data_IF_720742267201
#
_entry.id   IF_720742267201
#
_cell.length_a   1.000
_cell.length_b   1.000
_cell.length_c   1.000
_cell.angle_alpha   90.00
_cell.angle_beta   90.00
_cell.angle_gamma   90.00
#
_symmetry.space_group_name_H-M   'P 1'
#
loop_
_entity.id
_entity.type
_entity.pdbx_description
1 polymer ?
#
# COMPACT_ATOMS: atom_id res chain seq x y z
N UNK A 1 6.84 -21.45 14.69
CA UNK A 1 5.63 -21.29 14.13
C UNK A 1 4.84 -20.29 13.60
N UNK A 2 5.06 -19.56 12.61
CA UNK A 2 4.49 -18.31 12.46
C UNK A 2 2.93 -18.83 12.24
N UNK A 3 2.18 -18.01 13.16
CA UNK A 3 1.16 -18.03 13.15
C UNK A 3 0.37 -16.34 12.71
N UNK A 4 1.24 -16.06 11.65
CA UNK A 4 0.83 -14.65 10.67
C UNK A 4 -0.80 -15.77 9.78
N UNK A 5 -1.61 -14.66 10.56
CA UNK A 5 -3.59 -15.27 9.91
C UNK A 5 -3.12 -14.89 8.08
N UNK A 6 -3.20 -16.14 7.37
CA UNK A 6 -2.86 -16.48 6.08
C UNK A 6 -3.28 -15.22 5.58
N UNK A 7 -2.97 -14.35 5.02
CA UNK A 7 -3.41 -12.75 4.27
C UNK A 7 -3.61 -13.42 3.05
N UNK A 8 -4.81 -13.18 2.30
CA UNK A 8 -5.10 -13.72 0.63
C UNK A 8 -4.49 -12.33 -0.04
N UNK A 9 -3.11 -13.23 -0.17
CA UNK A 9 -2.22 -11.84 -1.23
C UNK A 9 -2.19 -13.24 -2.44
N UNK A 10 -1.95 -12.62 -3.39
CA UNK A 10 -0.84 -13.04 -4.50
C UNK A 10 0.09 -12.53 -5.10
N UNK A 11 1.19 -13.18 -5.46
CA UNK A 11 2.29 -12.03 -6.08
C UNK A 11 2.32 -12.54 -7.63
N UNK A 12 2.55 -11.84 -8.01
CA UNK A 12 3.95 -11.94 -9.06
C UNK A 12 4.69 -11.16 -9.73
N UNK A 13 5.66 -11.52 -9.86
CA UNK A 13 7.17 -11.38 -9.75
C UNK A 13 7.60 -11.57 -11.62
N UNK A 14 6.78 -11.87 -12.30
CA UNK A 14 7.64 -12.32 -13.77
C UNK A 14 7.25 -10.89 -14.21
N UNK A 15 7.31 -9.03 -13.80
CA UNK A 15 7.89 -8.12 -14.90
C UNK A 15 6.73 -7.86 -15.67
N UNK A 16 5.74 -8.38 -16.31
CA UNK A 16 4.80 -8.46 -17.30
C UNK A 16 3.61 -8.97 -16.76
N UNK A 17 2.66 -8.39 -17.16
CA UNK A 17 1.28 -8.81 -16.83
C UNK A 17 0.39 -9.30 -18.14
N UNK A 18 -0.62 -10.07 -18.21
CA UNK A 18 -1.08 -10.70 -19.47
C UNK A 18 -1.61 -9.99 -20.80
N UNK A 19 -1.78 -8.76 -20.33
CA UNK A 19 -2.26 -7.52 -21.27
C UNK A 19 -0.47 -6.99 -21.65
N UNK A 20 0.83 -7.43 -21.59
CA UNK A 20 1.97 -7.15 -21.80
C UNK A 20 2.07 -5.76 -21.00
N UNK A 21 1.90 -5.02 -19.96
CA UNK A 21 2.32 -4.01 -19.50
C UNK A 21 3.09 -4.66 -18.68
N UNK A 22 4.69 -3.94 -18.41
CA UNK A 22 5.56 -4.23 -18.02
C UNK A 22 6.46 -3.54 -16.97
N UNK A 23 6.68 -4.24 -15.96
CA UNK A 23 7.06 -3.30 -14.90
C UNK A 23 9.17 -3.75 -14.94
N UNK A 24 9.56 -2.98 -13.86
CA UNK A 24 10.77 -3.32 -13.91
C UNK A 24 11.78 -2.87 -12.11
N UNK A 25 11.67 -4.31 -12.07
CA UNK A 25 12.59 -4.11 -9.99
C UNK A 25 11.66 -4.20 -9.38
N UNK A 26 10.56 -4.81 -9.63
CA UNK A 26 9.39 -4.82 -8.45
C UNK A 26 8.34 -5.98 -8.83
N UNK A 27 7.41 -6.24 -7.50
CA UNK A 27 6.94 -7.00 -7.48
C UNK A 27 4.99 -6.75 -7.63
N UNK A 28 4.46 -7.09 -7.97
CA UNK A 28 2.60 -6.99 -8.15
C UNK A 28 2.03 -7.58 -6.84
N UNK A 29 1.47 -7.33 -6.00
CA UNK A 29 1.11 -7.69 -4.83
C UNK A 29 -0.32 -7.49 -4.75
N UNK A 30 -1.13 -8.34 -5.47
CA UNK A 30 -2.80 -8.96 -5.15
C UNK A 30 -3.34 -8.88 -3.73
N UNK A 31 -3.95 -7.97 -3.09
CA UNK A 31 -4.28 -8.34 -2.02
C UNK A 31 -6.05 -7.80 -1.65
N UNK A 32 -6.82 -8.57 -0.74
CA UNK A 32 -8.19 -8.46 -0.73
C UNK A 32 -8.64 -7.50 0.20
N UNK A 33 -9.49 -6.43 0.05
CA UNK A 33 -9.33 -4.89 0.75
C UNK A 33 -10.25 -5.12 1.96
N UNK A 34 -10.33 -6.75 2.62
CA UNK A 34 -10.69 -6.86 3.58
C UNK A 34 -9.69 -7.12 4.45
N UNK A 35 -8.43 -7.38 4.15
CA UNK A 35 -7.42 -7.34 5.02
C UNK A 35 -6.63 -6.58 5.79
N UNK A 36 -6.06 -6.92 6.91
CA UNK A 36 -5.39 -5.93 7.76
C UNK A 36 -4.21 -4.73 7.07
N UNK A 37 -4.50 -4.04 7.07
CA UNK A 37 -3.50 -3.19 6.49
C UNK A 37 -1.66 -3.42 7.05
N UNK A 38 -2.11 -3.88 9.04
CA UNK A 38 -0.61 -3.73 9.26
C UNK A 38 0.32 -5.41 8.78
N UNK A 39 -0.97 -6.56 9.19
CA UNK A 39 -0.57 -7.63 8.80
C UNK A 39 -0.23 -7.57 7.11
N UNK A 40 -0.19 -6.83 6.68
CA UNK A 40 -0.19 -6.74 4.91
C UNK A 40 1.38 -6.12 5.20
N UNK A 41 1.63 -5.11 5.74
CA UNK A 41 3.41 -4.01 5.87
C UNK A 41 4.07 -5.38 6.09
N UNK A 42 3.38 -6.01 7.66
CA UNK A 42 4.33 -7.01 8.59
C UNK A 42 5.23 -8.58 7.21
N UNK A 43 4.15 -8.49 6.21
CA UNK A 43 4.32 -9.52 5.31
C UNK A 43 5.70 -9.24 3.91
N UNK A 44 5.10 -7.56 3.82
CA UNK A 44 5.60 -6.74 2.91
C UNK A 44 7.85 -6.80 3.19
N UNK A 45 7.68 -6.33 4.56
CA UNK A 45 8.93 -6.34 5.20
C UNK A 45 9.63 -8.10 5.28
N UNK A 46 8.75 -8.64 5.75
CA UNK A 46 9.27 -9.84 5.92
C UNK A 46 9.99 -10.45 4.67
N UNK A 47 9.23 -9.90 3.20
CA UNK A 47 9.22 -10.75 1.79
C UNK A 47 10.33 -10.03 0.71
N UNK A 48 10.76 -8.67 1.86
CA UNK A 48 11.66 -7.61 1.64
C UNK A 48 10.73 -6.80 0.02
N UNK A 49 9.86 -6.54 0.29
CA UNK A 49 9.16 -5.86 -0.96
C UNK A 49 9.28 -4.57 -0.13
N UNK A 50 9.67 -3.40 -0.53
CA UNK A 50 9.75 -2.16 -0.22
C UNK A 50 8.93 -1.49 -1.02
N UNK A 51 8.22 -0.05 0.03
CA UNK A 51 7.71 0.91 -0.38
C UNK A 51 6.17 1.28 0.54
N UNK A 52 5.90 0.22 1.58
CA UNK A 52 4.84 0.74 2.28
C UNK A 52 5.61 0.32 3.78
N UNK A 53 6.61 0.32 4.39
CA UNK A 53 7.21 0.57 5.19
C UNK A 53 7.00 1.31 6.48
N UNK A 54 6.69 2.93 5.66
CA UNK A 54 6.51 3.56 6.61
C UNK A 54 5.07 4.29 6.99
N UNK A 55 4.35 3.39 6.26
CA UNK A 55 2.74 3.29 6.45
C UNK A 55 2.21 2.38 7.63
N UNK A 56 3.63 1.76 8.24
CA UNK A 56 2.82 0.31 9.29
C UNK A 56 1.68 0.79 10.21
N UNK A 57 1.73 2.36 10.72
CA UNK A 57 1.12 2.62 11.67
C UNK A 57 0.06 3.05 11.59
N UNK A 58 -0.50 2.72 10.07
CA UNK A 58 -2.02 3.25 9.46
C UNK A 58 -2.77 2.01 10.21
N UNK A 59 -3.78 2.47 10.45
CA UNK A 59 -4.81 1.35 11.38
C UNK A 59 -5.81 0.62 10.55
N UNK A 60 -6.91 -0.48 10.11
CA UNK A 60 -7.81 -0.82 9.74
C UNK A 60 -7.68 -1.31 8.31
N UNK A 61 -8.41 -1.65 7.23
CA UNK A 61 -8.65 -2.86 6.23
C UNK A 61 -7.33 -1.97 5.12
N UNK A 62 -6.96 -2.81 3.74
CA UNK A 62 -6.19 -2.67 3.31
C UNK A 62 -7.25 -1.43 2.28
N UNK A 63 -8.87 -2.19 2.40
CA UNK A 63 -9.62 -0.87 1.34
C UNK A 63 -9.52 0.37 2.26
N UNK A 64 -9.73 0.30 3.21
CA UNK A 64 -10.27 1.68 4.00
C UNK A 64 -9.06 2.78 4.10
N UNK A 65 -8.12 2.02 4.06
CA UNK A 65 -6.17 2.76 4.10
C UNK A 65 -6.49 3.44 2.39
N UNK A 66 -6.33 2.63 1.49
CA UNK A 66 -6.35 2.80 0.18
C UNK A 66 -7.85 3.69 -0.38
N UNK A 67 -8.51 3.84 0.04
CA UNK A 67 -9.77 4.57 0.11
C UNK A 67 -9.37 6.08 0.29
N UNK A 68 -9.06 6.67 1.63
CA UNK A 68 -8.36 7.68 2.28
C UNK A 68 -7.15 7.74 1.31
N UNK A 69 -6.57 7.12 0.70
CA UNK A 69 -4.95 7.66 0.10
C UNK A 69 -4.11 7.88 1.49
N UNK A 70 -3.80 7.15 2.92
CA UNK A 70 -3.17 6.82 3.86
C UNK A 70 -1.80 7.62 3.30
N UNK A 71 -1.56 7.98 4.17
CA UNK A 71 -0.10 8.74 4.43
C UNK A 71 0.36 9.16 5.78
N UNK A 72 1.57 9.22 5.60
CA UNK A 72 2.50 9.12 7.20
C UNK A 72 4.34 9.30 6.67
N UNK A 73 4.85 10.35 7.29
CA UNK A 73 6.47 10.08 7.27
C UNK A 73 6.52 10.64 5.77
N UNK A 74 5.72 11.18 4.66
CA UNK A 74 6.10 11.78 3.42
C UNK A 74 5.85 10.97 2.15
N UNK A 75 5.26 9.15 2.89
CA UNK A 75 4.91 8.50 2.05
C UNK A 75 3.58 8.45 1.90
N UNK A 76 2.46 7.69 0.74
CA UNK A 76 1.49 7.82 0.65
C UNK A 76 0.96 6.47 -0.17
N UNK A 77 -0.26 6.39 -0.06
CA UNK A 77 -0.79 4.96 -0.82
C UNK A 77 -0.91 4.95 -2.05
N UNK A 78 -1.09 6.32 -2.39
CA UNK A 78 -0.81 6.23 -4.25
C UNK A 78 0.50 5.87 -4.45
N UNK A 79 2.07 6.07 -4.12
CA UNK A 79 3.18 6.15 -4.33
C UNK A 79 3.26 4.46 -4.72
N UNK A 80 2.42 3.25 -4.14
CA UNK A 80 2.64 1.90 -4.60
C UNK A 80 1.31 1.78 -5.34
N UNK A 81 0.14 2.16 -4.89
CA UNK A 81 -0.97 1.42 -5.98
C UNK A 81 -0.78 1.05 -7.40
N UNK A 82 -0.97 -0.16 -7.98
CA UNK A 82 -0.74 -0.23 -9.19
C UNK A 82 -2.13 -0.34 -10.13
N UNK A 83 -3.17 -1.02 -9.35
CA UNK A 83 -4.87 -0.91 -9.38
C UNK A 83 -5.03 -1.50 -8.70
N UNK A 84 -6.79 -0.61 -8.79
CA UNK A 84 -7.98 -0.84 -7.84
C UNK A 84 -9.25 -1.80 -8.51
N UNK A 85 -9.56 -3.14 -7.95
CA UNK A 85 -10.42 -3.77 -8.22
C UNK A 85 -11.52 -3.42 -7.38
N UNK A 86 -12.99 -2.94 -8.17
CA UNK A 86 -13.74 -2.33 -7.25
C UNK A 86 -15.43 -3.14 -8.07
N UNK A 87 -16.30 -2.92 -7.01
CA UNK A 87 -18.00 -3.31 -7.33
C UNK A 87 -18.56 -2.17 -7.51
N UNK A 88 -18.86 -1.97 -8.90
CA UNK A 88 -19.48 -0.71 -9.45
C UNK A 88 -21.14 -0.46 -8.95
N UNK A 89 -21.86 -0.22 -7.72
CA UNK A 89 -23.35 -0.40 -7.49
C UNK A 89 -24.26 0.72 -8.88
N UNK A 90 -23.87 1.12 -9.73
CA UNK A 90 -24.51 2.09 -10.47
C UNK A 90 -24.71 1.19 -11.56
N UNK A 91 -24.08 0.08 -12.14
CA UNK A 91 -23.77 -0.74 -13.31
C UNK A 91 -23.55 -2.18 -12.98
N UNK A 92 -24.02 -2.56 -11.61
CA UNK A 92 -24.03 -3.65 -10.83
C UNK A 92 -23.07 -4.71 -11.64
N UNK A 93 -21.46 -4.26 -12.02
CA UNK A 93 -20.50 -4.63 -12.20
C UNK A 93 -19.14 -4.55 -11.94
N UNK A 94 -17.74 -5.68 -12.26
CA UNK A 94 -16.93 -4.73 -11.43
C UNK A 94 -15.97 -4.33 -12.69
N UNK A 95 -15.77 -3.25 -11.53
CA UNK A 95 -14.51 -2.48 -12.54
C UNK A 95 -13.34 -2.08 -11.68
N UNK A 96 -12.13 -2.50 -12.98
CA UNK A 96 -10.83 -1.68 -12.27
C UNK A 96 -10.41 -0.78 -12.86
N UNK A 97 -9.70 0.07 -11.99
CA UNK A 97 -9.31 1.62 -11.72
C UNK A 97 -7.65 1.29 -11.87
N UNK A 98 -6.82 1.35 -13.04
CA UNK A 98 -5.75 1.74 -12.65
C UNK A 98 -5.56 3.16 -11.77
N UNK A 99 -3.87 3.23 -11.15
CA UNK A 99 -3.59 4.03 -10.43
C UNK A 99 -3.94 5.82 -10.90
N UNK A 100 -3.54 5.91 -12.00
CA UNK A 100 -4.24 7.30 -12.49
C UNK A 100 -5.44 7.49 -12.26
N UNK A 101 -6.34 6.71 -12.62
CA UNK A 101 -7.70 6.72 -12.62
C UNK A 101 -8.59 6.84 -11.10
N UNK A 102 -7.82 6.19 -10.06
CA UNK A 102 -7.83 6.55 -8.94
C UNK A 102 -8.43 7.53 -8.19
N UNK A 103 -8.11 9.10 -8.77
CA UNK A 103 -7.57 10.15 -8.33
C UNK A 103 -7.66 10.38 -7.12
N UNK A 104 -6.50 9.36 -6.56
CA UNK A 104 -6.14 10.37 -4.91
C UNK A 104 -5.32 11.85 -4.91
N UNK A 105 -5.74 12.09 -4.06
CA UNK A 105 -5.83 13.19 -3.33
C UNK A 105 -4.83 12.86 -2.06
N UNK A 106 -4.75 14.53 -1.21
CA UNK A 106 -4.72 14.48 0.17
C UNK A 106 -5.77 14.11 1.16
N UNK A 107 -5.51 12.91 1.24
CA UNK A 107 -6.34 11.85 2.37
C UNK A 107 -8.01 11.77 1.38
N UNK A 108 -7.81 11.36 0.18
CA UNK A 108 -8.87 10.76 -0.06
C UNK A 108 -9.02 10.74 -1.97
N UNK A 109 -9.18 9.80 -2.61
CA UNK A 109 -9.47 9.28 -3.56
C UNK A 109 -11.32 8.91 -4.26
N UNK A 110 -11.40 8.68 -5.39
CA UNK A 110 -12.28 7.82 -5.60
C UNK A 110 -13.27 6.84 -4.78
N UNK A 111 -12.98 6.38 -3.85
CA UNK A 111 -13.74 5.24 -3.66
C UNK A 111 -13.96 6.13 -1.69
N UNK A 112 -13.45 7.00 -1.73
CA UNK A 112 -14.04 7.66 -0.10
C UNK A 112 -14.84 8.34 -0.64
N UNK A 113 -15.38 8.20 0.66
CA UNK A 113 -16.80 7.88 1.07
C UNK A 113 -17.32 8.82 2.43
N UNK A 114 -18.52 9.94 2.46
CA UNK A 114 -18.35 10.51 3.94
C UNK A 114 -19.07 9.35 4.87
N UNK A 115 -18.36 10.13 5.82
CA UNK A 115 -19.32 9.03 7.02
C UNK A 115 -20.72 8.76 6.81
N UNK A 116 -21.28 7.18 7.17
CA UNK A 116 -22.69 6.95 6.89
C UNK A 116 -23.72 6.84 5.53
N UNK A 117 -22.48 7.47 4.30
CA UNK A 117 -22.76 7.16 3.15
C UNK A 117 -22.05 5.85 1.99
N UNK A 118 -23.01 5.35 1.57
CA UNK A 118 -22.53 4.11 0.64
C UNK A 118 -21.99 4.86 -0.84
N UNK A 119 -20.82 4.81 -0.68
CA UNK A 119 -20.16 4.81 -2.06
C UNK A 119 -20.47 4.28 -3.49
N UNK A 120 -20.24 4.58 -4.24
CA UNK A 120 -20.38 3.96 -5.98
C UNK A 120 -19.48 2.70 -6.08
N UNK A 121 -18.55 2.97 -5.71
CA UNK A 121 -17.31 1.81 -5.55
C UNK A 121 -17.45 1.01 -4.43
N UNK A 122 -17.63 -0.18 -3.99
CA UNK A 122 -16.73 -0.91 -3.32
C UNK A 122 -15.51 -1.50 -3.65
N UNK A 123 -14.50 -1.32 -2.78
CA UNK A 123 -13.01 -1.99 -3.36
C UNK A 123 -13.28 -3.55 -2.72
N UNK A 124 -12.73 -4.33 -3.41
CA UNK A 124 -12.86 -5.51 -3.70
C UNK A 124 -11.38 -6.07 -3.40
N UNK A 125 -10.43 -5.75 -4.20
CA UNK A 125 -8.93 -6.20 -4.60
C UNK A 125 -7.95 -4.93 -4.58
N UNK A 126 -6.72 -5.09 -4.08
CA UNK A 126 -5.93 -3.77 -4.62
C UNK A 126 -4.55 -4.74 -4.90
N UNK A 127 -4.12 -4.04 -5.80
CA UNK A 127 -3.24 -4.80 -6.20
C UNK A 127 -1.66 -3.34 -6.19
N UNK A 128 -0.84 -3.83 -5.73
CA UNK A 128 0.42 -3.13 -5.03
C UNK A 128 1.65 -3.10 -6.03
N UNK A 129 2.12 -2.31 -6.58
CA UNK A 129 3.76 -2.11 -7.36
C UNK A 129 4.35 -1.80 -6.29
N UNK A 130 5.48 -3.44 -5.47
CA UNK A 130 6.51 -2.86 -4.40
C UNK A 130 7.60 -3.42 -5.09
N UNK A 131 8.95 -2.47 -4.50
CA UNK A 131 9.97 -2.70 -5.08
C UNK A 131 10.80 -4.03 -4.51
N UNK A 132 11.28 -4.75 -5.33
CA UNK A 132 12.28 -6.06 -4.42
C UNK A 132 13.26 -5.14 -4.16
N UNK A 133 13.39 -5.42 -2.78
CA UNK A 133 15.24 -4.80 -2.25
C UNK A 133 14.68 -5.00 -0.46
N UNK A 134 15.93 -4.98 0.17
CA UNK A 134 16.00 -4.76 1.48
C UNK A 134 16.10 -3.21 2.14
N UNK A 135 15.94 -2.52 1.49
CA UNK A 135 16.04 -1.06 1.78
C UNK A 135 14.50 0.27 1.43
N UNK A 136 14.40 0.69 2.82
CA UNK A 136 13.30 1.39 2.54
C UNK A 136 13.20 2.33 1.57
N UNK A 137 12.01 3.04 0.93
CA UNK A 137 12.21 4.62 0.19
C UNK A 137 12.93 5.43 1.19
N UNK A 138 13.60 6.87 0.94
CA UNK A 138 13.83 7.73 1.25
C UNK A 138 13.41 8.44 2.33
N UNK A 139 13.93 7.93 3.56
CA UNK A 139 13.70 9.13 4.72
C UNK A 139 13.21 10.61 4.69
N UNK A 140 11.81 10.66 4.34
CA UNK A 140 12.27 12.77 3.72
C UNK A 140 11.43 13.20 4.98
N UNK A 141 10.81 12.77 5.90
CA UNK A 141 10.33 13.20 6.83
C UNK A 141 11.43 14.00 8.41
N UNK A 142 11.49 14.96 8.25
CA UNK A 142 12.95 15.56 9.09
C UNK A 142 12.52 15.09 10.71
N UNK A 143 11.33 14.93 10.90
CA UNK A 143 11.14 15.01 12.18
C UNK A 143 11.38 13.18 13.25
N UNK A 144 11.28 11.93 11.97
CA UNK A 144 11.40 11.07 11.39
C UNK A 144 12.86 10.75 11.63
N UNK A 145 13.89 11.36 10.69
CA UNK A 145 15.06 11.29 10.45
C UNK A 145 15.96 11.88 11.72
N UNK A 146 15.73 12.81 12.33
CA UNK A 146 16.11 13.04 13.66
C UNK A 146 15.83 11.92 14.94
N UNK A 147 14.91 11.60 15.18
CA UNK A 147 14.67 10.35 16.17
C UNK A 147 15.42 9.50 15.38
N UNK A 148 16.10 8.95 14.53
CA UNK A 148 16.60 8.34 14.31
C UNK A 148 17.93 8.13 13.96
N UNK A 149 18.45 9.32 13.88
CA UNK A 149 19.57 9.92 13.77
C UNK A 149 20.43 9.90 12.55
N UNK A 150 19.73 10.15 11.52
CA UNK A 150 20.08 9.63 10.09
C UNK A 150 19.87 10.94 9.42
N UNK A 151 21.00 11.61 8.35
CA UNK A 151 20.48 12.66 7.68
C UNK A 151 18.69 12.18 6.61
N UNK A 152 18.27 13.16 6.59
CA UNK A 152 16.93 12.88 5.25
C UNK A 152 17.45 13.01 4.47
N UNK A 153 16.71 11.64 3.30
CA UNK A 153 16.88 11.02 1.97
C UNK A 153 17.71 9.75 2.52
N UNK A 154 17.79 9.52 3.85
CA UNK A 154 18.94 7.83 3.92
C UNK A 154 17.53 7.28 4.06
N UNK A 155 18.17 6.22 3.24
CA UNK A 155 17.31 4.73 3.28
C UNK A 155 17.98 4.05 4.69
N UNK A 156 17.05 3.10 4.98
CA UNK A 156 17.00 1.56 5.73
C UNK A 156 16.58 0.75 5.68
N UNK A 157 17.12 -0.48 6.49
CA UNK A 157 16.54 -1.75 6.22
C UNK A 157 15.12 -1.39 6.14
N UNK A 158 14.21 -2.38 6.00
CA UNK A 158 12.76 -2.31 5.78
C UNK A 158 12.82 -2.75 7.42
N UNK A 159 12.40 -3.53 8.06
CA UNK A 159 12.41 -3.82 9.65
C UNK A 159 12.99 -2.50 10.64
N UNK A 160 13.95 -1.74 10.19
CA UNK A 160 14.00 -1.07 11.54
C UNK A 160 13.51 0.12 10.94
N UNK A 161 13.20 0.79 9.68
CA UNK A 161 12.64 1.60 9.06
C UNK A 161 10.83 1.07 9.74
N UNK A 162 10.30 0.13 9.70
CA UNK A 162 8.95 0.04 10.09
C UNK A 162 9.00 -0.01 11.39
N UNK A 163 10.48 -0.92 12.27
CA UNK A 163 9.53 -0.55 13.94
C UNK A 163 9.80 0.68 14.21
N UNK A 164 10.72 1.84 13.65
CA UNK A 164 10.76 3.17 14.16
C UNK A 164 9.36 3.99 13.96
N UNK A 165 8.40 3.86 13.08
CA UNK A 165 6.98 4.17 13.00
C UNK A 165 6.29 3.68 13.87
N UNK A 166 6.52 2.49 14.25
CA UNK A 166 5.66 1.27 14.76
C UNK A 166 5.40 2.38 16.39
N UNK A 167 7.11 2.17 16.70
CA UNK A 167 7.32 3.02 18.15
C UNK A 167 7.22 4.07 18.13
N UNK A 168 6.59 5.00 17.25
CA UNK A 168 6.05 6.88 17.11
C UNK A 168 4.85 7.41 18.14
#
# INVERSE_FOLDING_TARGET
MDDHPRLGLTVDASGCDEDNLCWSGGVLVMVGADEDWGGLVARAVAEEWAGMELLAGLGGTVGEVVAGNGAAFGQQVADVVWSVRTWDSATASKRTFAMAECNFGQETSRFAVADGERGRYDVLEVTFLLRDGTLSAPVRDEALAARLGVPVGSRLELAPARDAVLGA
#
